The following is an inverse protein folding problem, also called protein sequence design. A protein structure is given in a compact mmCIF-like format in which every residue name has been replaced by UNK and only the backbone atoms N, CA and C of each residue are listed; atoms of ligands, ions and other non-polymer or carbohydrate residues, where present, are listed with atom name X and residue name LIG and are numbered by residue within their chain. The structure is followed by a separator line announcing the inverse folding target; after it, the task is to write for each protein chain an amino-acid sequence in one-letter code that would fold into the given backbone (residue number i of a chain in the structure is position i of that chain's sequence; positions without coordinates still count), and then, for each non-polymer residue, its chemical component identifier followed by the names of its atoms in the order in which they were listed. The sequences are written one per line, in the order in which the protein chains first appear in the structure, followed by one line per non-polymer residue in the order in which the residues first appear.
data_IF_966004956991
#
_entry.id   IF_966004956991
#
_cell.length_a   1.000
_cell.length_b   1.000
_cell.length_c   1.000
_cell.angle_alpha   90.00
_cell.angle_beta   90.00
_cell.angle_gamma   90.00
#
_symmetry.space_group_name_H-M   'P 1'
#
loop_
_entity.id
_entity.type
_entity.pdbx_description
1 polymer ?
#
# COMPACT_ATOMS: atom_id res chain seq x y z
N UNK A 1 -11.06 -5.76 3.43
CA UNK A 1 -10.76 -4.30 3.50
C UNK A 1 -11.65 -3.06 2.89
N UNK A 2 -12.44 -3.78 2.59
CA UNK A 2 -13.29 -2.85 1.45
C UNK A 2 -14.69 -2.80 1.56
N UNK A 3 -15.55 -3.04 2.39
CA UNK A 3 -16.98 -3.25 2.64
C UNK A 3 -17.59 -1.84 2.84
N UNK A 4 -18.33 -1.29 1.93
CA UNK A 4 -18.84 -0.44 1.90
C UNK A 4 -19.90 0.27 3.52
N UNK A 5 -20.14 1.47 3.66
CA UNK A 5 -20.76 1.88 4.93
C UNK A 5 -22.20 2.17 4.74
N UNK A 6 -23.41 1.28 5.04
CA UNK A 6 -24.27 0.62 5.11
C UNK A 6 -25.21 1.97 5.65
N UNK A 7 -25.66 2.69 5.09
CA UNK A 7 -26.56 3.59 5.42
C UNK A 7 -27.75 3.19 5.52
N UNK A 8 -28.69 3.08 6.39
CA UNK A 8 -29.78 2.78 6.82
C UNK A 8 -31.10 4.29 6.21
N UNK A 9 -31.26 4.13 5.04
CA UNK A 9 -32.43 5.82 4.84
C UNK A 9 -33.65 5.28 5.79
N UNK A 10 -34.15 6.50 5.83
CA UNK A 10 -35.65 6.80 6.72
C UNK A 10 -36.90 5.68 6.36
N UNK A 11 -36.56 5.30 4.73
CA UNK A 11 -37.52 4.67 4.12
C UNK A 11 -36.88 3.16 3.79
N UNK A 12 -36.14 2.79 4.47
CA UNK A 12 -36.34 1.16 5.16
C UNK A 12 -35.07 0.94 3.67
N UNK A 13 -34.37 1.40 2.75
CA UNK A 13 -33.25 1.19 1.65
C UNK A 13 -31.57 1.32 2.77
N UNK A 14 -31.16 0.28 2.21
CA UNK A 14 -29.64 0.36 2.76
C UNK A 14 -28.85 1.10 1.23
N UNK A 15 -28.21 1.90 1.71
CA UNK A 15 -27.45 2.79 0.72
C UNK A 15 -25.78 2.13 0.96
N UNK A 16 -25.30 1.63 0.09
CA UNK A 16 -24.23 1.50 -0.02
C UNK A 16 -22.92 2.55 0.03
N UNK A 17 -22.70 3.27 1.08
CA UNK A 17 -21.89 4.78 1.03
C UNK A 17 -20.35 4.49 0.53
N UNK A 18 -19.51 4.55 -0.41
CA UNK A 18 -18.35 4.68 -0.38
C UNK A 18 -17.92 6.05 -0.23
N UNK A 19 -17.61 5.94 0.87
CA UNK A 19 -16.68 7.28 1.57
C UNK A 19 -15.27 7.38 0.69
N UNK A 20 -14.78 8.55 0.69
CA UNK A 20 -13.48 8.73 -0.44
C UNK A 20 -12.41 7.65 0.46
N UNK A 21 -12.51 7.83 2.05
CA UNK A 21 -11.75 6.85 2.54
C UNK A 21 -11.64 5.27 2.13
N UNK A 22 -13.24 4.67 1.58
CA UNK A 22 -13.63 3.32 1.27
C UNK A 22 -12.96 3.05 0.08
N UNK A 23 -12.84 3.99 -0.86
CA UNK A 23 -12.47 4.20 -2.36
C UNK A 23 -10.59 4.29 -2.47
N UNK A 24 -10.26 4.89 -1.29
CA UNK A 24 -8.55 4.66 -1.08
C UNK A 24 -8.45 3.63 -0.66
N UNK A 25 -9.06 3.16 0.38
CA UNK A 25 -8.84 1.78 0.80
C UNK A 25 -8.82 0.45 -0.15
N UNK A 26 -9.67 1.01 -1.13
CA UNK A 26 -9.52 -0.33 -2.45
C UNK A 26 -8.57 -0.01 -3.29
N UNK A 27 -8.01 1.36 -3.31
CA UNK A 27 -6.94 1.39 -4.13
C UNK A 27 -5.68 0.93 -3.57
N UNK A 28 -5.48 1.30 -2.42
CA UNK A 28 -4.34 1.20 -1.48
C UNK A 28 -4.22 -1.22 -1.42
N UNK A 29 -5.46 -1.41 -1.05
CA UNK A 29 -6.07 -2.93 -1.49
C UNK A 29 -5.41 -3.45 -2.93
N UNK A 30 -5.79 -3.00 -3.95
CA UNK A 30 -5.59 -3.31 -4.99
C UNK A 30 -3.61 -3.49 -5.69
N UNK A 31 -3.22 -2.26 -5.20
CA UNK A 31 -2.01 -1.85 -4.81
C UNK A 31 -1.48 -3.36 -4.45
N UNK A 32 -1.64 -3.47 -3.25
CA UNK A 32 -1.01 -4.69 -2.79
C UNK A 32 -1.10 -5.96 -3.12
N UNK A 33 -1.89 -6.15 -3.67
CA UNK A 33 -2.65 -7.26 -4.38
C UNK A 33 -1.61 -7.39 -5.75
N UNK A 34 -1.26 -6.42 -6.67
CA UNK A 34 -0.09 -6.29 -7.52
C UNK A 34 1.04 -6.21 -7.14
N UNK A 35 1.78 -5.76 -5.69
CA UNK A 35 2.64 -5.86 -5.24
C UNK A 35 3.06 -7.51 -5.14
N UNK A 36 2.03 -8.07 -4.96
CA UNK A 36 2.27 -9.38 -4.24
C UNK A 36 2.45 -10.59 -5.39
N UNK A 37 1.96 -9.82 -6.72
CA UNK A 37 1.87 -10.25 -7.97
C UNK A 37 3.56 -10.81 -8.30
N UNK A 38 3.19 -12.33 -9.35
CA UNK A 38 4.19 -12.57 -9.38
C UNK A 38 4.68 -12.94 -10.85
N UNK A 39 6.39 -12.72 -11.48
CA UNK A 39 6.12 -13.21 -13.36
C UNK A 39 4.31 -11.90 -13.79
N UNK A 40 4.96 -10.46 -13.69
CA UNK A 40 4.78 -8.88 -13.96
C UNK A 40 5.72 -8.87 -14.83
N UNK A 41 5.02 -8.31 -15.79
CA UNK A 41 6.30 -7.43 -17.13
C UNK A 41 6.93 -6.99 -16.33
N UNK A 42 8.60 -5.92 -16.35
CA UNK A 42 9.36 -5.09 -16.07
C UNK A 42 8.46 -3.67 -16.24
N UNK A 43 8.00 -3.42 -17.30
CA UNK A 43 7.41 -2.18 -17.23
C UNK A 43 6.04 -2.33 -16.64
N UNK A 44 5.06 -3.54 -15.94
CA UNK A 44 4.16 -3.31 -15.32
C UNK A 44 4.33 -3.04 -13.87
N UNK A 45 4.93 -3.87 -13.50
CA UNK A 45 5.98 -3.69 -12.49
C UNK A 45 6.21 -2.46 -11.95
N UNK A 46 7.36 -1.69 -12.92
CA UNK A 46 7.80 -0.34 -12.46
C UNK A 46 6.70 0.55 -12.23
N UNK A 47 5.34 0.64 -13.43
CA UNK A 47 4.01 0.72 -13.26
C UNK A 47 3.72 0.69 -11.72
N UNK A 48 3.58 -0.34 -11.42
CA UNK A 48 2.95 -0.54 -10.03
C UNK A 48 3.40 0.02 -8.55
N UNK A 49 4.59 0.20 -8.78
CA UNK A 49 6.04 0.86 -7.87
C UNK A 49 5.62 2.13 -8.10
N UNK A 50 5.63 2.73 -9.15
CA UNK A 50 5.49 3.73 -9.29
C UNK A 50 3.70 4.66 -8.45
N UNK A 51 2.79 3.77 -8.89
CA UNK A 51 1.64 4.25 -8.04
C UNK A 51 1.94 4.27 -6.68
N UNK A 52 2.34 3.01 -6.12
CA UNK A 52 2.83 2.96 -4.61
C UNK A 52 3.42 3.80 -3.87
N UNK A 53 4.78 4.62 -5.04
CA UNK A 53 5.36 5.79 -4.43
C UNK A 53 4.55 7.23 -4.17
N UNK A 54 3.39 6.98 -5.33
CA UNK A 54 2.83 8.63 -5.16
C UNK A 54 2.20 8.32 -4.03
N UNK A 55 0.78 7.09 -4.11
CA UNK A 55 0.57 7.25 -2.69
C UNK A 55 0.64 7.09 -1.12
N UNK A 56 2.24 7.25 -1.20
CA UNK A 56 2.80 6.60 0.31
C UNK A 56 3.75 8.10 0.15
N UNK A 57 3.81 8.72 -0.73
CA UNK A 57 4.82 10.16 -0.96
C UNK A 57 4.18 11.21 0.06
N UNK A 58 2.63 11.42 0.00
CA UNK A 58 1.56 11.89 1.04
C UNK A 58 1.98 12.21 2.28
N UNK A 59 2.82 11.09 3.14
CA UNK A 59 2.82 10.96 4.30
C UNK A 59 4.40 11.24 4.34
N UNK A 60 5.27 12.02 5.15
CA UNK A 60 6.25 12.30 5.35
C UNK A 60 6.87 11.73 7.13
N UNK A 61 7.16 10.61 6.88
CA UNK A 61 7.59 9.64 8.45
C UNK A 61 8.60 8.88 7.87
N UNK A 62 9.56 8.57 9.11
CA UNK A 62 10.23 7.40 8.74
C UNK A 62 10.08 5.78 7.85
N UNK A 63 8.86 5.52 8.12
CA UNK A 63 8.24 4.29 7.59
C UNK A 63 7.94 4.68 6.23
N UNK A 64 7.60 5.62 5.41
CA UNK A 64 7.21 5.41 3.69
C UNK A 64 8.75 6.16 3.06
N UNK A 65 9.79 6.73 4.06
CA UNK A 65 11.25 6.93 3.42
C UNK A 65 11.32 5.16 3.09
N UNK A 66 11.66 4.57 4.40
CA UNK A 66 12.15 3.57 4.02
C UNK A 66 11.33 2.50 2.98
N UNK A 67 10.64 2.89 2.46
CA UNK A 67 9.71 2.20 1.20
C UNK A 67 9.68 2.83 0.30
N UNK A 68 9.99 4.13 0.14
CA UNK A 68 10.71 4.47 -1.07
C UNK A 68 12.07 4.30 -1.36
N UNK A 69 12.83 4.46 -0.17
CA UNK A 69 14.50 3.64 -0.63
C UNK A 69 14.01 1.72 -1.03
N UNK A 70 12.93 1.59 -0.90
CA UNK A 70 13.16 0.02 -0.99
C UNK A 70 12.47 -0.16 -2.19
N UNK A 71 11.45 0.89 -3.17
CA UNK A 71 10.54 0.94 -3.97
C UNK A 71 11.89 1.51 -5.15
N UNK A 72 12.72 2.37 -4.93
CA UNK A 72 13.76 2.74 -5.87
C UNK A 72 15.33 1.88 -6.03
N UNK A 73 15.08 1.00 -5.53
CA UNK A 73 15.78 -0.35 -5.26
C UNK A 73 15.51 -1.34 -5.99
N UNK A 74 14.46 -1.44 -6.29
CA UNK A 74 13.57 -2.31 -6.81
C UNK A 74 13.47 -2.28 -8.06
N UNK A 75 13.18 -0.39 -8.26
CA UNK A 75 12.89 0.10 -9.34
C UNK A 75 14.48 -0.02 -10.33
N UNK A 76 15.31 0.26 -9.66
CA UNK A 76 16.83 0.03 -10.40
C UNK A 76 17.29 -0.88 -10.66
N UNK A 77 16.81 -2.15 -9.64
CA UNK A 77 17.21 -3.71 -10.16
C UNK A 77 15.88 -4.52 -11.03
N UNK A 78 15.29 -3.33 -11.09
CA UNK A 78 14.19 -4.26 -12.60
C UNK A 78 14.78 -3.48 -13.66
N UNK A 79 15.39 -2.30 -13.93
CA UNK A 79 16.25 -1.80 -15.21
C UNK A 79 17.04 -2.51 -15.64
N UNK A 80 18.00 -3.22 -14.20
CA UNK A 80 18.90 -4.20 -14.38
C UNK A 80 18.56 -5.74 -14.95
N UNK A 81 17.76 -6.15 -14.87
CA UNK A 81 16.76 -7.49 -14.69
C UNK A 81 16.81 -7.49 -16.50
N UNK A 82 16.69 -6.52 -17.28
CA UNK A 82 16.79 -6.45 -18.61
C UNK A 82 18.41 -6.70 -19.23
N UNK A 83 19.62 -6.48 -18.10
CA UNK A 83 20.83 -6.78 -18.33
C UNK A 83 21.57 -7.99 -17.81
N UNK A 84 20.55 -9.27 -17.11
CA UNK A 84 20.47 -10.70 -17.23
C UNK A 84 21.05 -10.99 -15.21
N UNK A 85 20.02 -9.83 -14.96
CA UNK A 85 20.60 -9.82 -12.76
C UNK A 85 19.42 -11.24 -12.61
N UNK A 86 19.66 -12.06 -11.57
CA UNK A 86 18.97 -12.67 -10.80
C UNK A 86 18.39 -12.46 -9.78
N UNK A 87 16.59 -12.82 -10.45
CA UNK A 87 15.80 -12.16 -9.61
C UNK A 87 15.68 -13.01 -7.97
N UNK A 88 16.26 -13.88 -7.51
CA UNK A 88 16.78 -14.46 -6.03
C UNK A 88 16.73 -12.64 -5.29
N UNK A 89 17.81 -12.03 -5.46
CA UNK A 89 17.87 -10.60 -4.97
C UNK A 89 17.21 -9.64 -4.91
N UNK A 90 15.80 -10.21 -5.38
CA UNK A 90 14.61 -9.08 -5.65
C UNK A 90 13.40 -10.02 -4.81
N UNK A 91 13.35 -11.02 -4.58
CA UNK A 91 12.57 -11.94 -3.89
C UNK A 91 12.25 -11.21 -2.35
N UNK A 92 13.89 -11.44 -1.87
CA UNK A 92 13.77 -10.43 -0.35
C UNK A 92 13.28 -9.19 0.14
N UNK A 93 13.33 -8.55 -1.10
CA UNK A 93 13.26 -6.65 -1.40
C UNK A 93 11.92 -7.09 -1.05
N UNK A 94 10.98 -7.46 -2.25
CA UNK A 94 9.67 -7.58 -2.63
C UNK A 94 9.00 -8.22 -0.90
N UNK A 95 9.61 -9.18 -0.76
CA UNK A 95 8.78 -9.67 0.54
C UNK A 95 9.11 -8.66 1.93
N UNK A 96 10.10 -7.56 2.01
CA UNK A 96 10.18 -6.71 2.89
C UNK A 96 9.39 -5.35 2.09
N UNK A 97 9.17 -4.96 1.11
CA UNK A 97 8.58 -4.02 1.08
C UNK A 97 7.07 -4.23 0.89
N UNK A 98 6.40 -5.45 0.73
CA UNK A 98 5.16 -6.03 1.60
C UNK A 98 4.94 -5.53 2.33
N UNK A 99 6.02 -6.35 3.50
CA UNK A 99 5.26 -6.16 4.82
C UNK A 99 5.14 -4.76 5.57
N UNK A 100 6.26 -4.04 4.67
CA UNK A 100 6.37 -2.50 5.26
C UNK A 100 4.93 -1.81 4.71
N UNK A 101 4.50 -2.08 3.96
CA UNK A 101 2.99 -1.98 2.77
C UNK A 101 1.92 -1.81 3.73
N UNK A 102 2.03 -3.81 4.28
CA UNK A 102 0.79 -4.02 4.65
C UNK A 102 1.18 -3.01 6.34
N UNK A 103 2.24 -2.94 6.43
CA UNK A 103 1.50 -1.99 8.35
C UNK A 103 1.27 -0.60 7.75
N UNK A 104 1.70 -0.22 6.98
CA UNK A 104 1.34 1.20 6.04
C UNK A 104 -0.17 1.20 5.95
N UNK A 105 -0.87 0.16 5.47
CA UNK A 105 -2.14 -0.08 5.11
C UNK A 105 -3.20 -0.32 6.81
N UNK A 106 -2.44 -0.95 7.35
CA UNK A 106 -3.00 -1.41 9.10
C UNK A 106 -3.04 -0.46 9.52
N UNK A 107 -2.50 0.58 9.59
CA UNK A 107 -2.11 1.51 10.62
C UNK A 107 -3.15 2.84 9.92
N UNK A 108 -4.14 2.80 11.44
CA UNK A 108 -5.01 3.76 11.61
C UNK A 108 -4.79 5.31 11.12
N UNK A 109 -3.56 5.94 11.60
CA UNK A 109 -3.06 7.27 10.68
C UNK A 109 -3.02 7.85 9.62
N UNK A 110 -3.13 6.53 8.48
CA UNK A 110 -3.01 6.66 7.11
C UNK A 110 -4.18 6.06 6.24
N UNK A 111 -4.83 4.87 6.83
CA UNK A 111 -6.18 4.29 6.51
C UNK A 111 -7.17 4.25 7.45
N UNK A 112 -7.81 5.29 7.85
CA UNK A 112 -8.70 4.89 9.15
C UNK A 112 -9.72 4.32 8.88
N UNK A 113 -10.07 3.29 7.66
CA UNK A 113 -11.01 2.30 7.85
C UNK A 113 -9.95 0.72 8.31
N UNK A 114 -8.83 1.23 8.65
CA UNK A 114 -8.08 -0.06 9.31
C UNK A 114 -8.34 -0.16 10.94
N UNK A 115 -8.82 0.83 10.93
CA UNK A 115 -9.10 0.99 12.78
C UNK A 115 -10.12 -0.13 13.33
N UNK A 116 -11.15 -0.56 12.07
CA UNK A 116 -12.25 -1.19 12.44
C UNK A 116 -12.10 -2.78 12.54
N UNK A 117 -10.80 -3.37 11.99
CA UNK A 117 -10.11 -4.39 11.93
C UNK A 117 -8.95 -4.69 12.80
N UNK A 118 -7.89 -3.70 13.54
CA UNK A 118 -7.18 -3.86 14.42
C UNK A 118 -7.78 -4.52 15.61
N UNK A 119 -7.78 -5.99 16.09
CA UNK A 119 -7.44 -6.22 17.73
C UNK A 119 -6.43 -6.08 17.63
N UNK A 120 -5.60 -4.59 18.59
CA UNK A 120 -4.65 -4.63 19.19
C UNK A 120 -3.90 -2.90 19.44
N UNK A 121 -2.89 -2.85 20.13
CA UNK A 121 -2.50 -1.16 20.05
C UNK A 121 -2.05 -0.61 19.27
N UNK A 122 -2.22 0.42 19.06
CA UNK A 122 -1.62 0.79 17.45
C UNK A 122 -0.10 1.36 17.51
N UNK A 123 0.40 0.46 16.87
CA UNK A 123 2.22 0.99 16.64
C UNK A 123 2.13 2.26 16.19
N UNK A 124 2.24 3.57 16.42
CA UNK A 124 2.41 5.36 16.81
C UNK A 124 3.41 5.25 15.91
N UNK A 125 2.81 6.06 14.49
CA UNK A 125 4.24 6.29 13.47
C UNK A 125 4.60 7.95 14.05
N UNK A 126 5.74 8.26 14.52
CA UNK A 126 5.96 9.51 14.83
C UNK A 126 6.22 10.06 13.60
N UNK A 127 5.22 10.99 13.11
CA UNK A 127 5.28 12.08 12.17
C UNK A 127 6.44 12.87 12.50
N UNK A 128 6.95 13.78 12.06
CA UNK A 128 7.76 14.81 12.32
C UNK A 128 6.97 15.95 11.74
N UNK A 129 6.18 16.83 12.91
CA UNK A 129 6.05 18.12 12.90
C UNK A 129 7.15 19.19 12.19
N UNK A 130 6.60 19.54 11.21
CA UNK A 130 7.07 20.62 10.83
C UNK A 130 6.92 21.77 12.06
#
# INVERSE_FOLDING_TARGET
MSAPKQWRMSDGGVAQVHTPFTARAKELADLYSGLMLQGLGVDERLDVLLHIKWAVTEFKCGLTREMVELIDREATLADLLNRGRTEASLSGLRKRLGNLFLTFLETPEYNPEAARFKRGPPKVCHVARR
#
